data_IF_877328685237
#
_entry.id   IF_877328685237
#
_cell.length_a   1.000
_cell.length_b   1.000
_cell.length_c   1.000
_cell.angle_alpha   90.00
_cell.angle_beta   90.00
_cell.angle_gamma   90.00
#
_symmetry.space_group_name_H-M   'P 1'
#
loop_
_entity.id
_entity.type
_entity.pdbx_description
1 polymer ?
#
# COMPACT_ATOMS: atom_id res chain seq x y z
N UNK A 1 -2.53 8.36 9.86
CA UNK A 1 -2.08 7.82 10.97
C UNK A 1 -3.14 7.47 12.25
N UNK A 2 -3.71 7.83 13.12
CA UNK A 2 -4.53 8.21 13.95
C UNK A 2 -5.52 6.83 13.63
N UNK A 3 -6.54 6.90 12.63
CA UNK A 3 -7.34 5.64 12.12
C UNK A 3 -6.12 4.13 12.27
N UNK A 4 -4.91 4.16 11.69
CA UNK A 4 -4.41 3.01 12.08
C UNK A 4 -4.12 2.46 13.20
N UNK A 5 -3.56 3.49 14.21
CA UNK A 5 -3.36 3.12 15.28
C UNK A 5 -4.39 2.50 15.76
N UNK A 6 -5.76 3.37 16.04
CA UNK A 6 -6.81 3.03 16.35
C UNK A 6 -7.30 1.65 16.19
N UNK A 7 -6.99 1.01 14.37
CA UNK A 7 -7.51 -0.25 14.19
C UNK A 7 -6.66 -1.04 14.56
N UNK A 8 -5.05 -1.42 14.63
CA UNK A 8 -4.42 -2.01 15.47
C UNK A 8 -4.44 -1.98 17.05
N UNK A 9 -5.01 -1.23 17.83
CA UNK A 9 -5.41 -1.33 18.63
C UNK A 9 -6.31 -2.11 19.32
N UNK A 10 -7.60 -1.90 18.66
CA UNK A 10 -8.33 -2.58 18.86
C UNK A 10 -8.12 -4.27 18.32
N UNK A 11 -7.47 -4.51 17.56
CA UNK A 11 -7.71 -5.60 16.86
C UNK A 11 -6.34 -6.21 17.81
N UNK A 12 -5.37 -5.57 18.75
CA UNK A 12 -4.71 -6.35 19.63
C UNK A 12 -5.69 -6.47 20.76
N UNK A 13 -6.33 -5.95 21.08
CA UNK A 13 -7.21 -5.90 22.26
C UNK A 13 -8.54 -7.24 22.10
N UNK A 14 -8.71 -7.17 20.92
CA UNK A 14 -9.50 -8.35 20.16
C UNK A 14 -9.29 -9.98 20.00
N UNK A 15 -8.29 -9.88 19.18
CA UNK A 15 -7.67 -11.12 18.39
C UNK A 15 -6.23 -11.41 19.91
N UNK A 16 -5.54 -10.35 20.24
CA UNK A 16 -4.40 -11.31 20.92
C UNK A 16 -2.88 -11.12 20.08
N UNK A 17 -3.16 -11.18 19.04
CA UNK A 17 -2.30 -11.48 18.08
C UNK A 17 -2.68 -11.32 16.79
N UNK A 18 -1.77 -11.77 15.92
CA UNK A 18 -1.88 -11.01 14.50
C UNK A 18 -1.04 -12.42 13.64
N UNK A 19 -1.91 -12.90 13.13
CA UNK A 19 -1.44 -14.63 11.91
C UNK A 19 -0.97 -13.55 10.47
N UNK A 20 -1.70 -13.06 10.39
CA UNK A 20 -1.83 -12.27 8.77
C UNK A 20 -2.44 -10.88 8.58
N UNK A 21 -1.26 -9.86 7.75
CA UNK A 21 -2.11 -8.87 7.24
C UNK A 21 -2.27 -8.31 5.94
N UNK A 22 -3.57 -8.63 5.26
CA UNK A 22 -3.91 -8.25 3.89
C UNK A 22 -3.66 -6.92 3.81
N UNK A 23 -3.10 -6.21 2.93
CA UNK A 23 -3.10 -4.73 2.51
C UNK A 23 -3.91 -5.22 1.08
N UNK A 24 -5.16 -5.04 0.52
CA UNK A 24 -5.75 -4.82 -0.02
C UNK A 24 -6.54 -3.19 -0.45
N UNK A 25 -5.80 -2.48 -0.68
CA UNK A 25 -5.97 -0.91 -0.65
C UNK A 25 -4.94 0.09 -1.35
N UNK A 26 -5.73 0.42 -2.64
CA UNK A 26 -4.57 1.10 -3.45
C UNK A 26 -5.88 2.65 -3.97
N UNK A 27 -5.79 4.16 -4.49
CA UNK A 27 -6.39 4.76 -5.04
C UNK A 27 -5.32 6.11 -5.77
N UNK A 28 -6.14 6.83 -6.34
CA UNK A 28 -5.31 7.61 -7.37
C UNK A 28 -6.85 8.60 -8.13
N UNK A 29 -6.30 9.79 -7.80
CA UNK A 29 -7.59 10.21 -8.60
C UNK A 29 -8.11 9.95 -10.14
N UNK A 30 -9.08 9.75 -10.74
CA UNK A 30 -9.58 9.20 -11.87
C UNK A 30 -8.67 10.25 -13.03
N UNK A 31 -8.70 11.36 -12.70
CA UNK A 31 -7.63 12.48 -14.05
C UNK A 31 -6.09 12.12 -13.92
N UNK A 32 -5.52 11.30 -12.95
CA UNK A 32 -4.16 11.39 -13.14
C UNK A 32 -4.14 9.35 -13.55
N UNK A 33 -5.19 8.80 -13.97
CA UNK A 33 -5.13 7.80 -14.75
C UNK A 33 -5.60 7.39 -16.19
N UNK A 34 -6.34 8.75 -16.39
CA UNK A 34 -6.62 9.34 -17.90
C UNK A 34 -5.36 9.86 -18.68
N UNK A 35 -5.16 10.76 -19.99
CA UNK A 35 -4.11 11.13 -20.72
C UNK A 35 -2.58 10.79 -20.51
N UNK A 36 -1.87 11.08 -20.64
CA UNK A 36 -0.41 11.10 -20.33
C UNK A 36 0.30 11.20 -18.99
N UNK A 37 0.84 10.35 -18.50
CA UNK A 37 1.76 9.86 -17.09
C UNK A 37 2.97 11.56 -17.13
N UNK A 38 3.31 12.07 -18.01
CA UNK A 38 3.95 12.95 -17.84
C UNK A 38 3.26 14.61 -16.98
N UNK A 39 1.72 14.32 -17.38
CA UNK A 39 1.03 15.57 -16.77
C UNK A 39 0.50 15.28 -15.56
N UNK A 40 1.28 13.87 -14.49
CA UNK A 40 0.81 13.60 -13.08
C UNK A 40 1.21 14.89 -12.60
N UNK A 41 0.15 15.32 -11.48
CA UNK A 41 0.06 16.66 -10.95
C UNK A 41 1.10 16.06 -9.62
N UNK A 42 1.98 16.93 -8.66
CA UNK A 42 2.79 16.25 -7.47
C UNK A 42 2.01 15.78 -6.64
N UNK A 43 0.77 16.34 -6.42
CA UNK A 43 -0.15 16.02 -5.24
C UNK A 43 -0.87 15.09 -5.47
N UNK A 44 -1.57 14.68 -7.12
CA UNK A 44 -1.64 13.29 -7.41
C UNK A 44 -1.05 12.29 -6.80
N UNK A 45 0.25 12.48 -7.63
CA UNK A 45 1.38 11.34 -7.36
C UNK A 45 1.85 11.01 -5.80
N UNK A 46 1.92 12.01 -5.32
CA UNK A 46 1.90 12.14 -3.62
C UNK A 46 0.69 11.61 -3.25
N UNK A 47 -0.24 11.81 -3.42
CA UNK A 47 -1.61 10.82 -2.54
C UNK A 47 -2.04 9.70 -3.68
N UNK A 48 -1.51 9.46 -4.33
CA UNK A 48 -0.94 7.53 -4.92
C UNK A 48 -0.52 7.08 -4.29
N UNK A 49 0.75 7.00 -4.24
CA UNK A 49 2.21 6.98 -3.25
C UNK A 49 2.02 6.42 -1.97
N UNK A 50 1.29 7.40 -1.48
CA UNK A 50 1.34 7.62 0.20
C UNK A 50 -0.24 6.15 -0.03
N UNK A 51 -1.03 6.13 -0.29
CA UNK A 51 -2.34 5.69 -0.34
C UNK A 51 -2.19 3.87 -0.64
N UNK A 52 -1.28 4.12 -1.71
CA UNK A 52 -1.34 2.55 -2.54
C UNK A 52 0.08 1.78 -2.07
N UNK A 53 1.22 2.69 -1.73
CA UNK A 53 2.49 2.11 -1.33
C UNK A 53 2.76 2.47 -0.05
N UNK A 54 3.23 3.38 0.56
CA UNK A 54 3.78 3.83 1.80
C UNK A 54 2.59 3.22 2.99
N UNK A 55 1.40 3.18 2.79
CA UNK A 55 0.10 2.35 3.54
C UNK A 55 0.37 1.34 3.84
N UNK A 56 1.02 0.27 3.11
CA UNK A 56 1.81 -0.82 3.14
C UNK A 56 3.13 -1.18 4.31
N UNK A 57 3.76 0.02 4.53
CA UNK A 57 4.50 0.48 5.32
C UNK A 57 4.05 0.53 6.74
N UNK A 58 3.04 1.62 6.59
CA UNK A 58 2.56 2.32 7.85
C UNK A 58 1.37 0.99 8.45
N UNK A 59 1.21 0.16 7.48
CA UNK A 59 0.61 -0.68 8.43
C UNK A 59 1.45 -1.90 8.74
N UNK A 60 2.34 -2.25 8.23
CA UNK A 60 3.60 -3.53 8.51
C UNK A 60 4.28 -3.21 9.84
N UNK A 61 4.07 -1.88 10.13
CA UNK A 61 4.95 -0.97 11.58
C UNK A 61 4.03 -1.35 12.29
N UNK A 62 2.78 -1.16 12.38
CA UNK A 62 2.25 -1.69 13.56
C UNK A 62 0.85 -2.95 13.46
N UNK A 63 2.12 -3.93 12.31
CA UNK A 63 1.06 -5.33 12.93
C UNK A 63 2.40 -5.98 13.54
N UNK A 64 3.78 -5.51 12.77
CA UNK A 64 4.94 -6.22 13.42
C UNK A 64 4.88 -6.56 15.14
N UNK A 65 4.75 -5.66 16.17
CA UNK A 65 3.85 -6.37 17.57
C UNK A 65 3.25 -7.04 17.90
N UNK A 66 2.44 -7.32 16.98
CA UNK A 66 1.39 -8.25 16.92
C UNK A 66 1.40 -9.43 16.65
N UNK A 67 2.50 -9.80 15.21
CA UNK A 67 2.57 -10.80 14.63
C UNK A 67 4.32 -11.37 15.78
N UNK A 68 3.81 -11.98 16.98
CA UNK A 68 5.07 -12.53 17.78
C UNK A 68 5.42 -13.97 17.72
N UNK A 69 4.87 -14.46 16.96
CA UNK A 69 5.03 -16.07 16.54
C UNK A 69 5.12 -16.01 14.97
N UNK A 70 6.05 -14.55 14.37
CA UNK A 70 6.11 -14.84 12.86
C UNK A 70 4.65 -14.56 12.32
N UNK A 71 4.38 -14.63 11.19
CA UNK A 71 3.42 -14.04 10.26
C UNK A 71 3.50 -14.15 8.86
N UNK A 72 1.98 -13.46 8.12
CA UNK A 72 2.36 -13.07 6.59
C UNK A 72 1.67 -12.12 5.99
N UNK A 73 2.68 -10.71 5.74
CA UNK A 73 1.78 -9.45 5.03
C UNK A 73 1.98 -9.72 3.44
N UNK A 74 0.40 -10.04 3.22
CA UNK A 74 0.14 -10.07 1.31
C UNK A 74 -0.25 -9.03 1.31
N UNK A 75 0.14 -8.18 -0.31
CA UNK A 75 -0.03 -6.87 -0.30
C UNK A 75 -0.72 -7.33 -1.98
N UNK A 76 -2.10 -6.51 -2.69
CA UNK A 76 -2.19 -6.78 -3.70
C UNK A 76 -1.42 -5.75 -5.21
N UNK A 77 -0.34 -5.93 -6.18
CA UNK A 77 0.09 -5.56 -6.78
C UNK A 77 -0.88 -6.13 -8.26
N UNK A 78 -0.26 -4.96 -9.58
CA UNK A 78 -1.21 -5.12 -10.77
C UNK A 78 0.35 -5.26 -11.91
N UNK A 79 -0.09 -5.79 -13.31
CA UNK A 79 0.91 -6.00 -13.97
C UNK A 79 1.79 -4.48 -14.54
N UNK A 80 0.80 -3.75 -14.12
CA UNK A 80 1.38 -2.45 -14.47
C UNK A 80 2.56 -1.38 -13.10
N UNK A 81 2.85 -2.74 -12.77
CA UNK A 81 4.15 -2.28 -12.30
C UNK A 81 5.22 -2.58 -12.44
N UNK A 82 5.33 -3.61 -13.43
CA UNK A 82 6.06 -4.14 -14.14
C UNK A 82 6.10 -3.94 -15.46
N UNK A 83 5.39 -3.00 -16.19
CA UNK A 83 5.35 -2.98 -17.81
C UNK A 83 4.43 -1.27 -17.61
N UNK A 84 4.52 -0.82 -18.57
CA UNK A 84 3.80 0.18 -18.88
C UNK A 84 1.97 -0.52 -19.20
N UNK A 85 1.40 -0.01 -18.70
CA UNK A 85 -0.09 -0.66 -18.99
C UNK A 85 -0.87 0.86 -19.69
N UNK A 86 -1.51 1.17 -20.72
CA UNK A 86 -1.96 2.33 -21.27
C UNK A 86 -3.67 2.55 -19.80
N UNK A 87 -3.41 3.61 -19.49
CA UNK A 87 -4.69 4.42 -18.23
C UNK A 87 -4.35 3.89 -17.56
N UNK A 88 -2.51 3.32 -16.83
CA UNK A 88 -2.91 2.77 -15.65
C UNK A 88 -2.05 3.98 -14.54
N UNK A 89 -1.17 4.95 -15.47
CA UNK A 89 -0.32 6.31 -15.59
C UNK A 89 0.46 5.86 -14.38
N UNK A 90 0.40 6.89 -13.01
CA UNK A 90 1.31 6.98 -11.85
C UNK A 90 0.66 5.62 -10.86
N UNK A 91 -0.95 5.15 -11.16
CA UNK A 91 -0.93 3.87 -10.16
C UNK A 91 0.22 2.81 -10.80
N UNK A 92 1.12 2.58 -11.87
CA UNK A 92 1.53 1.84 -12.46
C UNK A 92 2.91 2.16 -11.28
N UNK A 93 3.30 3.28 -11.41
CA UNK A 93 4.29 3.87 -10.13
C UNK A 93 4.33 3.34 -8.95
N UNK A 94 3.16 3.65 -8.60
CA UNK A 94 2.39 3.25 -7.16
C UNK A 94 3.00 1.98 -6.42
N UNK A 95 2.60 0.75 -7.63
CA UNK A 95 2.64 -0.72 -7.57
C UNK A 95 4.46 -1.12 -8.04
N UNK A 96 4.92 -0.48 -8.54
CA UNK A 96 6.01 -0.56 -8.90
C UNK A 96 7.14 -0.35 -7.52
N UNK A 97 6.52 0.71 -6.69
CA UNK A 97 6.85 1.00 -5.30
C UNK A 97 6.14 0.26 -4.12
N UNK A 98 5.18 -0.43 -4.64
CA UNK A 98 4.68 -0.94 -3.62
C UNK A 98 5.55 -2.67 -3.38
N UNK A 99 5.82 -3.00 -4.56
CA UNK A 99 6.32 -4.17 -4.94
C UNK A 99 8.12 -3.85 -4.10
N UNK A 100 8.64 -3.19 -4.63
CA UNK A 100 9.51 -2.74 -3.70
C UNK A 100 9.85 -2.74 -2.60
N UNK A 101 8.39 -2.21 -1.74
CA UNK A 101 8.32 -2.04 0.12
C UNK A 101 8.26 -3.54 0.08
N UNK A 102 7.43 -4.48 -0.20
CA UNK A 102 7.18 -5.70 -0.10
C UNK A 102 8.66 -6.11 -0.28
N UNK A 103 9.57 -6.27 -0.75
CA UNK A 103 10.87 -7.02 -0.98
C UNK A 103 11.53 -6.73 -0.01
N UNK A 104 11.68 -4.77 0.54
CA UNK A 104 12.63 -4.76 1.14
C UNK A 104 11.68 -4.71 3.11
N UNK A 105 10.60 -5.31 3.31
CA UNK A 105 9.85 -5.77 4.17
C UNK A 105 10.10 -6.52 4.67
N UNK A 106 10.45 -8.02 3.62
CA UNK A 106 10.49 -9.40 3.54
C UNK A 106 12.18 -9.80 4.02
#
# INVERSE_FOLDING_TARGET
DEALDRVFARAAEHFGRLDVLVHAVAFAERADLEGEFVNTSREGWNLALGISAYSLVAMARRARPLMTQGGAIVALSYYGGEKVVPHYNVMGVAKAALESSVRYLA
#
